data_IF_028503035290
#
_entry.id   IF_028503035290
#
_cell.length_a   1.000
_cell.length_b   1.000
_cell.length_c   1.000
_cell.angle_alpha   90.00
_cell.angle_beta   90.00
_cell.angle_gamma   90.00
#
_symmetry.space_group_name_H-M   'P 1'
#
loop_
_entity.id
_entity.type
_entity.pdbx_description
1 polymer ?
#
# COMPACT_ATOMS: atom_id res chain seq x y z
N UNK A 1 2.51 10.88 -9.35
CA UNK A 1 3.42 12.15 -9.01
C UNK A 1 4.61 12.12 -8.38
N UNK A 2 5.57 12.89 -9.23
CA UNK A 2 7.17 12.93 -8.78
C UNK A 2 6.89 14.11 -7.83
N UNK A 3 8.31 14.05 -7.21
CA UNK A 3 8.99 14.84 -6.76
C UNK A 3 8.92 16.44 -7.21
N UNK A 4 8.84 16.16 -8.58
CA UNK A 4 8.30 17.70 -9.45
C UNK A 4 7.17 17.83 -9.82
N UNK A 5 6.12 16.89 -9.36
CA UNK A 5 4.70 17.13 -9.07
C UNK A 5 4.30 18.23 -8.34
N UNK A 6 5.44 17.90 -6.98
CA UNK A 6 4.82 18.81 -6.25
C UNK A 6 5.58 19.87 -5.80
N UNK A 7 6.63 20.71 -6.46
CA UNK A 7 7.98 21.66 -6.41
C UNK A 7 7.36 22.82 -7.77
N UNK A 8 6.81 21.94 -8.67
CA UNK A 8 6.39 23.06 -9.97
C UNK A 8 7.76 23.15 -10.36
N UNK A 9 8.76 22.59 -10.31
CA UNK A 9 10.04 22.83 -11.12
C UNK A 9 10.06 21.99 -12.40
N UNK A 10 10.07 23.01 -13.08
CA UNK A 10 10.46 22.80 -14.60
C UNK A 10 11.67 23.26 -15.55
N UNK A 11 12.25 23.32 -14.52
CA UNK A 11 14.32 23.23 -14.72
C UNK A 11 14.45 22.13 -15.41
N UNK A 12 15.24 22.25 -16.70
CA UNK A 12 16.07 21.02 -17.28
C UNK A 12 16.87 20.39 -16.42
N UNK A 13 16.97 19.84 -15.20
CA UNK A 13 17.36 19.22 -14.48
C UNK A 13 18.35 17.96 -15.35
N UNK A 14 20.03 18.02 -15.49
CA UNK A 14 20.24 17.19 -16.16
C UNK A 14 19.66 15.24 -15.98
N UNK A 15 19.28 14.92 -16.70
CA UNK A 15 18.63 13.89 -16.61
C UNK A 15 19.50 12.49 -15.75
N UNK A 16 20.26 12.56 -14.49
CA UNK A 16 20.39 11.17 -13.98
C UNK A 16 19.24 10.57 -14.13
N UNK A 17 19.85 8.91 -14.89
CA UNK A 17 19.22 7.97 -15.18
C UNK A 17 18.67 7.63 -13.21
N UNK A 18 17.12 7.41 -13.03
CA UNK A 18 16.62 7.32 -11.77
C UNK A 18 17.43 5.86 -10.88
N UNK A 19 17.94 4.88 -12.16
CA UNK A 19 18.55 3.52 -12.25
C UNK A 19 19.53 3.33 -11.46
N UNK A 20 20.40 5.00 -11.88
CA UNK A 20 21.72 4.93 -11.62
C UNK A 20 22.25 5.53 -10.57
N UNK A 21 21.15 5.82 -9.58
CA UNK A 21 20.96 6.39 -8.30
C UNK A 21 21.38 5.46 -6.86
N UNK A 22 22.45 5.81 -6.06
CA UNK A 22 22.44 5.13 -4.78
C UNK A 22 21.55 4.26 -4.12
N UNK A 23 20.72 4.87 -4.28
CA UNK A 23 19.13 4.95 -3.01
C UNK A 23 18.60 3.46 -4.22
N UNK A 24 18.93 3.48 -5.60
CA UNK A 24 17.99 2.02 -6.47
C UNK A 24 18.75 1.09 -6.29
N UNK A 25 20.69 0.81 -6.34
CA UNK A 25 21.44 0.38 -6.12
C UNK A 25 21.39 -0.47 -5.45
N UNK A 26 20.98 -0.08 -3.96
CA UNK A 26 20.61 -0.86 -2.67
C UNK A 26 19.72 -1.91 -2.97
N UNK A 27 18.47 -1.38 -3.85
CA UNK A 27 17.46 -2.47 -4.24
C UNK A 27 17.73 -3.83 -4.67
N UNK A 28 19.27 -3.73 -5.70
CA UNK A 28 19.25 -4.76 -6.75
C UNK A 28 20.16 -5.62 -5.47
N UNK A 29 19.47 -7.13 -5.72
CA UNK A 29 19.66 -8.69 -5.57
C UNK A 29 21.03 -8.98 -6.02
N UNK A 30 22.08 -8.68 -5.97
CA UNK A 30 23.62 -9.14 -6.62
C UNK A 30 23.28 -10.32 -7.17
N UNK A 31 22.46 -11.26 -7.18
CA UNK A 31 23.00 -12.30 -7.88
C UNK A 31 22.33 -12.52 -8.97
N UNK A 32 20.79 -11.95 -9.05
CA UNK A 32 19.84 -12.01 -10.04
C UNK A 32 19.49 -10.75 -10.78
N UNK A 33 20.06 -9.74 -10.36
CA UNK A 33 20.31 -8.51 -10.83
C UNK A 33 18.67 -7.77 -10.94
N UNK A 34 18.07 -7.82 -10.33
CA UNK A 34 16.41 -7.57 -10.20
C UNK A 34 16.37 -6.86 -8.78
N UNK A 35 15.63 -6.44 -8.91
CA UNK A 35 15.21 -5.45 -7.41
C UNK A 35 14.39 -6.45 -6.30
N UNK A 36 15.27 -6.55 -5.70
CA UNK A 36 14.66 -7.37 -4.17
C UNK A 36 15.12 -8.97 -4.54
N UNK A 37 15.42 -9.49 -4.09
CA UNK A 37 14.95 -11.55 -3.35
C UNK A 37 14.26 -11.48 -4.21
N UNK A 38 13.99 -11.87 -5.90
CA UNK A 38 12.55 -12.76 -6.29
C UNK A 38 12.24 -14.50 -5.94
N UNK A 39 13.64 -14.83 -4.96
CA UNK A 39 12.52 -16.21 -4.52
C UNK A 39 12.48 -16.34 -3.12
N UNK A 40 12.28 -14.87 -2.87
CA UNK A 40 11.30 -14.71 -1.40
C UNK A 40 10.89 -13.33 -1.70
N UNK A 41 10.53 -13.55 -2.77
CA UNK A 41 9.74 -11.70 -3.48
C UNK A 41 8.86 -11.38 -2.38
N UNK A 42 8.17 -11.76 -1.21
CA UNK A 42 7.43 -11.57 -0.17
C UNK A 42 7.81 -11.15 0.58
N UNK A 43 8.86 -11.38 0.69
CA UNK A 43 9.67 -10.79 2.13
C UNK A 43 9.76 -9.24 2.46
N UNK A 44 10.04 -9.17 3.69
CA UNK A 44 9.52 -7.56 4.05
C UNK A 44 10.87 -6.71 3.86
N UNK A 45 10.90 -6.03 3.05
CA UNK A 45 12.22 -4.94 2.90
C UNK A 45 13.28 -5.49 2.16
N UNK A 46 12.58 -7.10 1.59
CA UNK A 46 14.62 -7.32 0.85
C UNK A 46 13.80 -8.22 -0.20
N UNK A 47 12.30 -8.34 -0.22
CA UNK A 47 11.46 -9.12 -1.52
C UNK A 47 11.27 -8.07 -2.65
N UNK A 48 11.22 -8.74 -3.40
CA UNK A 48 11.05 -7.89 -4.76
C UNK A 48 10.15 -7.00 -5.04
N UNK A 49 8.59 -7.48 -4.26
CA UNK A 49 7.25 -6.59 -4.18
C UNK A 49 7.60 -5.27 -3.04
N UNK A 50 8.43 -5.25 -2.21
CA UNK A 50 8.82 -4.61 -1.46
C UNK A 50 9.89 -3.73 -2.35
N UNK A 51 10.64 -4.08 -2.95
CA UNK A 51 11.83 -3.30 -3.46
C UNK A 51 11.80 -3.01 -4.98
N UNK A 52 10.82 -3.49 -5.93
CA UNK A 52 9.95 -2.60 -6.62
C UNK A 52 8.74 -1.49 -5.97
N UNK A 53 8.24 -1.98 -5.39
CA UNK A 53 7.62 -0.38 -4.82
C UNK A 53 8.57 0.60 -4.42
N UNK A 54 9.36 0.69 -3.42
CA UNK A 54 10.29 1.34 -3.60
C UNK A 54 11.13 1.66 -4.39
N UNK A 55 11.40 1.41 -5.47
CA UNK A 55 11.91 1.95 -6.69
C UNK A 55 11.14 2.62 -7.50
N UNK A 56 9.62 2.46 -7.27
CA UNK A 56 9.05 3.07 -8.30
C UNK A 56 8.51 4.35 -7.16
N UNK A 57 8.21 4.69 -5.86
CA UNK A 57 8.39 5.53 -5.25
C UNK A 57 9.85 6.76 -5.21
N UNK A 58 11.00 5.87 -5.60
CA UNK A 58 11.76 6.63 -5.78
C UNK A 58 12.10 7.35 -7.24
N UNK A 59 10.65 7.04 -8.33
CA UNK A 59 10.98 7.49 -9.55
C UNK A 59 10.90 6.44 -10.81
N UNK A 60 11.71 5.52 -10.31
CA UNK A 60 11.59 4.23 -11.57
C UNK A 60 10.43 4.31 -12.20
N UNK A 61 10.50 4.11 -13.58
CA UNK A 61 8.84 3.57 -14.50
C UNK A 61 8.65 2.77 -15.06
N UNK A 62 7.96 2.44 -16.14
CA UNK A 62 7.90 1.44 -17.10
C UNK A 62 9.22 1.61 -18.23
N UNK A 63 9.68 2.78 -18.47
CA UNK A 63 10.99 2.66 -19.11
C UNK A 63 12.41 2.40 -18.62
N UNK A 64 12.07 2.13 -17.64
CA UNK A 64 13.33 1.10 -16.94
C UNK A 64 13.49 -0.63 -17.56
N UNK A 65 14.67 -1.10 -17.64
CA UNK A 65 14.83 -2.12 -18.11
C UNK A 65 14.78 -2.90 -16.70
N UNK A 66 15.70 -2.24 -15.93
CA UNK A 66 15.36 -2.87 -14.41
C UNK A 66 14.74 -2.91 -13.75
N UNK A 67 13.38 -2.25 -13.95
CA UNK A 67 11.89 -2.72 -13.57
C UNK A 67 10.89 -3.26 -14.40
N UNK A 68 10.97 -3.55 -15.49
CA UNK A 68 10.29 -4.07 -16.31
C UNK A 68 10.79 -6.12 -16.31
N UNK A 69 11.90 -6.34 -16.40
CA UNK A 69 12.09 -7.03 -15.94
C UNK A 69 12.26 -8.04 -14.11
N UNK A 70 12.01 -6.72 -13.53
CA UNK A 70 11.77 -7.39 -12.44
C UNK A 70 10.00 -7.55 -12.13
N UNK A 71 9.00 -6.66 -12.93
CA UNK A 71 7.85 -6.92 -13.17
C UNK A 71 7.53 -8.35 -13.49
N UNK A 72 8.26 -8.53 -14.87
CA UNK A 72 7.89 -9.89 -15.70
C UNK A 72 8.22 -11.29 -14.19
N UNK A 73 8.98 -11.16 -13.45
CA UNK A 73 9.58 -11.95 -12.16
C UNK A 73 8.64 -11.63 -11.23
N UNK A 74 8.05 -10.96 -11.21
CA UNK A 74 7.14 -11.05 -9.76
C UNK A 74 5.95 -11.51 -10.68
N UNK A 75 5.10 -11.13 -11.75
CA UNK A 75 3.72 -12.11 -12.41
C UNK A 75 3.91 -13.10 -12.60
N UNK A 76 5.04 -13.70 -12.79
CA UNK A 76 5.62 -15.24 -13.49
C UNK A 76 5.49 -15.73 -11.68
N UNK A 77 5.51 -15.15 -11.09
CA UNK A 77 5.63 -16.30 -9.48
C UNK A 77 4.52 -15.91 -8.84
N UNK A 78 3.85 -14.90 -8.95
CA UNK A 78 2.78 -14.16 -7.85
C UNK A 78 1.41 -14.18 -8.60
N UNK A 79 1.37 -13.90 -9.73
CA UNK A 79 -0.18 -13.91 -10.45
C UNK A 79 -1.07 -15.05 -10.23
N UNK A 80 -2.30 -15.25 -9.81
CA UNK A 80 -3.02 -16.15 -9.56
C UNK A 80 -3.80 -16.21 -11.11
N UNK A 81 -4.63 -17.15 -11.28
CA UNK A 81 -5.53 -17.14 -12.35
C UNK A 81 -6.82 -16.41 -12.22
N UNK A 82 -7.10 -15.92 -10.76
CA UNK A 82 -8.36 -15.15 -10.86
C UNK A 82 -8.21 -13.10 -11.05
N UNK A 83 -6.66 -12.71 -11.31
CA UNK A 83 -6.07 -11.84 -11.62
C UNK A 83 -6.03 -11.13 -10.25
N UNK A 84 -5.43 -11.87 -9.16
CA UNK A 84 -4.76 -11.45 -7.51
C UNK A 84 -3.56 -11.75 -7.28
N UNK A 85 -3.19 -11.26 -6.73
CA UNK A 85 -1.41 -12.01 -6.32
C UNK A 85 -1.53 -12.65 -5.07
N UNK A 86 -0.54 -13.28 -5.06
CA UNK A 86 -0.25 -14.17 -3.90
C UNK A 86 0.71 -14.42 -3.29
N UNK A 87 1.55 -14.93 -2.66
CA UNK A 87 2.08 -14.91 -0.99
C UNK A 87 2.94 -16.42 -1.53
N UNK A 88 4.09 -16.61 -0.77
CA UNK A 88 4.80 -17.84 -0.90
C UNK A 88 4.50 -18.92 -0.02
N UNK A 89 3.36 -18.60 0.67
CA UNK A 89 2.93 -19.65 1.38
C UNK A 89 1.75 -20.61 1.43
N UNK A 90 1.63 -21.32 1.27
CA UNK A 90 0.62 -22.24 1.18
C UNK A 90 -0.79 -22.21 1.75
N UNK A 91 -1.67 -22.45 1.73
CA UNK A 91 -2.29 -23.10 0.58
C UNK A 91 -1.92 -20.97 -0.41
N UNK A 92 -1.77 -21.87 -1.87
CA UNK A 92 -1.65 -20.26 -2.41
C UNK A 92 -3.01 -19.45 -2.69
N UNK A 93 -3.57 -18.29 -2.20
CA UNK A 93 -4.68 -17.80 -2.81
C UNK A 93 -4.83 -16.40 -2.87
N UNK A 94 -5.32 -15.51 -3.79
CA UNK A 94 -4.84 -13.99 -3.57
C UNK A 94 -4.82 -13.35 -2.27
N UNK A 95 -4.12 -12.52 -2.22
CA UNK A 95 -4.30 -11.59 -0.79
C UNK A 95 -4.46 -10.47 -1.39
N UNK A 96 -5.43 -10.00 -0.79
CA UNK A 96 -6.07 -8.51 -1.07
C UNK A 96 -4.81 -7.32 -0.98
N UNK A 97 -4.09 -7.09 -0.03
CA UNK A 97 -3.16 -6.09 -0.17
C UNK A 97 -2.06 -6.45 -0.57
N UNK A 98 -1.50 -7.62 -1.03
CA UNK A 98 -0.75 -7.64 -1.91
C UNK A 98 -0.92 -7.01 -3.48
N UNK A 99 -2.11 -7.50 -3.60
CA UNK A 99 -2.84 -7.35 -4.84
C UNK A 99 -3.16 -6.04 -5.25
N UNK A 100 -3.72 -5.03 -4.48
CA UNK A 100 -3.75 -3.63 -4.03
C UNK A 100 -2.51 -3.28 -3.81
N UNK A 101 -1.51 -3.59 -3.47
CA UNK A 101 -0.24 -2.65 -3.10
C UNK A 101 0.88 -2.75 -4.59
N UNK A 102 0.77 -3.84 -5.09
CA UNK A 102 1.08 -4.42 -6.73
C UNK A 102 0.62 -3.70 -7.88
N UNK A 103 -0.78 -3.82 -7.88
CA UNK A 103 -1.41 -2.55 -8.92
C UNK A 103 -1.32 -1.13 -8.85
N UNK A 104 -1.26 -0.91 -7.68
CA UNK A 104 -1.32 0.46 -7.03
C UNK A 104 0.48 0.95 -8.05
N UNK A 105 1.38 0.62 -6.72
CA UNK A 105 2.55 0.62 -7.96
C UNK A 105 3.06 0.55 -9.58
N UNK A 106 2.26 -0.63 -9.88
CA UNK A 106 2.39 -0.63 -11.36
C UNK A 106 1.85 0.53 -12.05
N UNK A 107 0.65 0.74 -11.68
CA UNK A 107 -0.48 2.14 -12.30
C UNK A 107 0.80 3.32 -12.26
N UNK A 108 1.13 3.60 -11.16
CA UNK A 108 2.39 4.73 -10.65
C UNK A 108 3.54 4.66 -11.80
N UNK A 109 3.75 3.06 -11.75
CA UNK A 109 5.30 3.19 -12.62
C UNK A 109 4.56 3.30 -14.15
N UNK A 110 3.11 3.86 -14.69
CA UNK A 110 3.09 3.93 -15.80
C UNK A 110 2.94 3.06 -16.76
N UNK A 111 2.42 1.78 -16.52
CA UNK A 111 2.00 0.30 -17.17
C UNK A 111 0.50 0.28 -16.97
N UNK A 112 0.46 0.07 -18.42
CA UNK A 112 -0.97 -0.10 -18.58
C UNK A 112 -1.56 -1.24 -19.49
N UNK A 113 -1.59 -2.44 -19.14
CA UNK A 113 -1.56 -3.68 -19.52
C UNK A 113 -2.80 -4.50 -19.12
N UNK A 114 -3.66 -5.30 -19.75
CA UNK A 114 -4.67 -6.49 -19.58
C UNK A 114 -4.15 -7.19 -17.87
N UNK A 115 -3.24 -7.30 -17.29
CA UNK A 115 -2.93 -7.51 -16.64
C UNK A 115 -3.70 -6.69 -15.05
N UNK A 116 -3.78 -5.59 -15.13
CA UNK A 116 -3.56 -4.38 -14.83
C UNK A 116 -5.84 -4.23 -14.28
N UNK A 117 -6.10 -4.58 -15.52
CA UNK A 117 -7.15 -4.45 -15.36
C UNK A 117 -8.26 -5.59 -15.08
N UNK A 118 -7.47 -6.85 -15.32
CA UNK A 118 -8.56 -8.40 -14.27
C UNK A 118 -7.97 -8.21 -12.82
N UNK A 119 -6.97 -7.34 -12.24
CA UNK A 119 -6.62 -7.41 -11.23
C UNK A 119 -7.59 -6.01 -10.17
N UNK A 120 -7.64 -5.47 -10.87
CA UNK A 120 -8.80 -4.25 -10.98
C UNK A 120 -10.28 -4.62 -10.99
N UNK A 121 -10.39 -5.31 -11.93
CA UNK A 121 -11.90 -6.20 -11.18
C UNK A 121 -11.80 -7.21 -10.81
N UNK A 122 -10.14 -7.82 -9.95
CA UNK A 122 -10.71 -8.78 -9.17
C UNK A 122 -10.49 -8.38 -7.77
N UNK A 123 -10.14 -6.73 -7.77
CA UNK A 123 -10.13 -5.85 -6.64
C UNK A 123 -11.78 -5.33 -6.31
N UNK A 124 -12.23 -4.92 -7.51
CA UNK A 124 -13.54 -4.68 -7.23
C UNK A 124 -14.51 -5.99 -7.09
N UNK A 125 -14.55 -6.67 -7.55
CA UNK A 125 -15.26 -8.14 -7.64
C UNK A 125 -15.09 -8.25 -5.97
N UNK A 126 -14.34 -8.33 -5.45
CA UNK A 126 -14.07 -8.72 -3.79
C UNK A 126 -14.31 -7.66 -2.91
N UNK A 127 -14.83 -6.41 -3.25
CA UNK A 127 -15.60 -5.27 -2.42
C UNK A 127 -16.79 -5.57 -1.19
N UNK A 128 -16.41 -5.67 0.01
CA UNK A 128 -17.65 -6.58 1.38
C UNK A 128 -18.80 -5.47 1.54
N UNK A 129 -19.29 -6.16 2.01
CA UNK A 129 -20.58 -4.69 2.53
C UNK A 129 -20.37 -3.94 3.26
N UNK A 130 -18.86 -3.92 3.90
CA UNK A 130 -18.73 -2.95 5.26
C UNK A 130 -17.92 -1.67 4.20
N UNK A 131 -17.51 -1.64 2.95
CA UNK A 131 -16.81 -1.11 2.08
C UNK A 131 -15.50 -1.46 1.92
N UNK A 132 -14.46 -2.29 2.48
CA UNK A 132 -13.84 -2.77 2.38
C UNK A 132 -13.19 -3.83 2.21
N UNK A 133 -11.92 -5.25 2.57
CA UNK A 133 -11.61 -6.21 2.14
C UNK A 133 -11.09 -7.16 3.56
N UNK A 134 -11.20 -7.97 3.24
CA UNK A 134 -10.62 -9.19 3.94
C UNK A 134 -8.87 -8.98 3.37
N UNK A 135 -8.09 -9.51 3.93
CA UNK A 135 -6.80 -10.07 3.81
C UNK A 135 -6.93 -10.90 2.59
N UNK A 136 -6.89 -12.24 3.10
CA UNK A 136 -6.80 -13.47 2.18
C UNK A 136 -8.57 -13.96 2.41
N UNK A 137 -9.57 -13.31 1.29
CA UNK A 137 -10.84 -13.94 0.77
C UNK A 137 -10.38 -15.17 0.54
N UNK A 138 -11.52 -15.68 0.85
CA UNK A 138 -11.42 -17.41 0.79
C UNK A 138 -12.87 -17.67 -0.29
N UNK A 139 -13.24 -17.55 -1.89
CA UNK A 139 -14.60 -17.41 -1.95
C UNK A 139 -15.20 -18.77 -2.41
N UNK A 140 -14.16 -19.88 -2.85
CA UNK A 140 -14.85 -21.40 -2.94
C UNK A 140 -14.66 -22.72 -2.06
N UNK A 141 -15.90 -23.33 -2.31
CA UNK A 141 -15.44 -24.64 -1.38
C UNK A 141 -13.85 -25.47 -1.08
N UNK A 142 -13.14 -24.80 -2.90
CA UNK A 142 -11.70 -25.86 -2.78
C UNK A 142 -11.10 -25.45 -1.33
N UNK A 143 -11.09 -23.71 -1.94
CA UNK A 143 -10.43 -22.65 -0.76
C UNK A 143 -10.85 -23.39 0.87
N UNK A 144 -12.21 -23.38 1.00
CA UNK A 144 -12.38 -24.46 1.78
C UNK A 144 -11.71 -25.59 2.64
N UNK A 145 -11.96 -26.41 1.73
CA UNK A 145 -11.23 -27.86 1.78
C UNK A 145 -9.76 -27.67 2.09
N UNK A 146 -9.07 -26.79 1.46
CA UNK A 146 -7.76 -26.54 1.92
C UNK A 146 -7.53 -25.94 3.09
N UNK A 147 -8.59 -24.90 3.87
CA UNK A 147 -8.61 -23.98 5.14
C UNK A 147 -8.59 -25.57 6.17
N UNK A 148 -9.09 -26.45 5.57
CA UNK A 148 -9.04 -27.77 6.80
C UNK A 148 -8.16 -28.69 6.62
N UNK A 149 -7.80 -28.39 5.78
CA UNK A 149 -6.63 -29.56 5.33
C UNK A 149 -5.49 -29.26 5.94
N UNK A 150 -4.75 -27.83 5.79
CA UNK A 150 -3.41 -27.14 6.03
C UNK A 150 -3.89 -26.87 7.09
N UNK A 151 -5.18 -26.97 8.15
CA UNK A 151 -5.19 -26.15 9.29
C UNK A 151 -4.02 -25.14 9.89
N UNK A 152 -3.79 -24.63 9.30
CA UNK A 152 -3.20 -23.25 9.67
C UNK A 152 -4.02 -22.08 10.41
N UNK A 153 -4.36 -22.80 11.83
CA UNK A 153 -4.74 -21.83 12.59
C UNK A 153 -4.07 -20.63 12.99
N UNK A 154 -4.71 -19.27 12.89
CA UNK A 154 -4.81 -17.94 12.96
C UNK A 154 -4.29 -17.03 12.00
N UNK A 155 -4.45 -17.07 10.83
CA UNK A 155 -3.92 -16.71 9.53
C UNK A 155 -4.45 -15.42 8.87
N UNK A 156 -5.87 -15.55 9.46
CA UNK A 156 -6.89 -14.14 8.70
C UNK A 156 -7.33 -15.04 7.41
N UNK A 157 -7.40 -16.12 7.40
CA UNK A 157 -7.85 -17.07 6.27
C UNK A 157 -9.60 -16.67 6.49
N UNK A 158 -10.69 -16.26 5.98
CA UNK A 158 -11.73 -16.11 6.44
C UNK A 158 -12.77 -16.26 5.31
N UNK A 159 -13.94 -16.82 5.02
CA UNK A 159 -15.26 -16.23 4.02
C UNK A 159 -15.36 -15.67 3.63
N UNK A 160 -15.07 -15.00 2.27
CA UNK A 160 -15.36 -14.07 1.54
C UNK A 160 -16.69 -13.40 2.13
N UNK A 161 -18.12 -14.35 2.36
CA UNK A 161 -18.97 -13.95 2.86
C UNK A 161 -19.20 -13.73 3.94
N UNK A 162 -18.40 -13.99 4.77
CA UNK A 162 -18.56 -14.07 6.57
C UNK A 162 -19.10 -12.96 6.96
N UNK A 163 -20.00 -12.18 6.95
CA UNK A 163 -20.41 -10.89 7.36
C UNK A 163 -19.95 -10.32 9.38
N UNK A 164 -19.83 -11.53 9.76
CA UNK A 164 -19.57 -11.36 11.69
C UNK A 164 -17.92 -10.47 11.45
N UNK A 165 -17.40 -10.55 10.32
CA UNK A 165 -16.03 -10.32 10.22
C UNK A 165 -15.96 -9.07 9.61
N UNK A 166 -15.36 -7.90 10.62
CA UNK A 166 -15.19 -6.67 9.59
C UNK A 166 -13.57 -6.75 8.41
N UNK A 167 -13.73 -6.06 8.14
CA UNK A 167 -13.03 -6.07 6.47
C UNK A 167 -11.25 -5.35 7.43
N UNK A 168 -10.30 -6.11 7.03
CA UNK A 168 -8.99 -5.62 7.50
C UNK A 168 -8.94 -3.98 7.00
N UNK A 169 -8.06 -3.63 8.01
CA UNK A 169 -7.34 -1.85 7.30
C UNK A 169 -6.28 -2.19 6.78
N UNK A 170 -5.55 -3.33 6.46
CA UNK A 170 -4.14 -3.25 5.64
C UNK A 170 -4.95 -3.75 4.06
N UNK A 171 -5.79 -4.56 3.89
CA UNK A 171 -6.39 -4.58 2.62
C UNK A 171 -7.10 -3.77 2.40
N UNK A 172 -7.90 -3.31 3.21
CA UNK A 172 -8.70 -2.03 2.64
C UNK A 172 -8.17 -0.37 2.06
N UNK A 173 -6.88 -0.50 3.20
CA UNK A 173 -6.16 0.70 2.22
C UNK A 173 -5.46 0.33 0.94
N UNK A 174 -4.69 -0.74 0.76
CA UNK A 174 -4.07 -1.31 -0.26
C UNK A 174 -4.84 -1.43 -1.74
N UNK A 175 -6.25 -1.86 -1.55
CA UNK A 175 -6.95 -1.58 -2.72
C UNK A 175 -7.31 -0.67 -2.90
N UNK A 176 -8.04 0.24 -2.04
CA UNK A 176 -8.66 1.54 -2.05
C UNK A 176 -7.16 2.52 -2.64
N UNK A 177 -6.26 2.37 -2.37
CA UNK A 177 -5.18 3.42 -2.98
C UNK A 177 -4.95 3.32 -4.50
N UNK A 178 -5.03 1.37 -4.43
CA UNK A 178 -4.83 1.27 -5.92
C UNK A 178 -5.93 1.64 -6.96
N UNK A 179 -7.17 1.65 -6.56
CA UNK A 179 -8.33 1.96 -7.10
C UNK A 179 -8.35 3.73 -7.29
N UNK A 180 -7.54 4.46 -6.17
CA UNK A 180 -7.42 5.75 -6.79
C UNK A 180 -6.53 5.98 -7.68
N UNK A 181 -5.54 5.05 -8.04
CA UNK A 181 -4.36 5.75 -8.97
C UNK A 181 -4.96 5.22 -10.23
N UNK A 182 -6.06 3.88 -10.12
CA UNK A 182 -6.67 3.23 -11.91
C UNK A 182 -7.46 4.38 -12.10
N UNK A 183 -8.34 5.02 -11.08
CA UNK A 183 -9.49 6.26 -11.41
C UNK A 183 -8.58 7.40 -12.11
N UNK A 184 -7.22 7.73 -12.21
CA UNK A 184 -6.70 8.68 -12.72
C UNK A 184 -5.91 8.18 -14.19
N UNK A 185 -6.58 7.11 -14.30
CA UNK A 185 -6.12 6.77 -15.69
C UNK A 185 -7.18 6.13 -16.44
N UNK A 186 -8.31 5.63 -16.12
CA UNK A 186 -9.71 4.72 -16.42
C UNK A 186 -10.50 5.03 -15.43
N UNK A 187 -11.28 6.12 -15.27
CA UNK A 187 -12.48 6.38 -14.54
C UNK A 187 -13.66 6.01 -14.91
N UNK A 188 -14.42 5.34 -13.61
CA UNK A 188 -15.61 4.80 -14.24
C UNK A 188 -16.39 4.52 -12.70
N UNK A 189 -17.85 4.20 -13.04
CA UNK A 189 -18.69 4.67 -11.95
C UNK A 189 -18.23 3.85 -10.81
N UNK A 190 -18.01 2.46 -10.84
CA UNK A 190 -17.90 1.28 -10.22
C UNK A 190 -16.42 1.33 -9.40
N UNK A 191 -15.36 2.42 -9.92
CA UNK A 191 -14.49 2.46 -9.42
C UNK A 191 -14.76 4.03 -8.40
N UNK A 192 -15.50 4.82 -8.70
CA UNK A 192 -15.84 5.72 -7.98
C UNK A 192 -16.73 5.61 -6.74
N UNK A 193 -17.77 4.70 -6.81
CA UNK A 193 -18.46 3.92 -6.07
C UNK A 193 -17.77 2.39 -4.84
N UNK A 194 -16.73 2.05 -5.34
CA UNK A 194 -15.63 1.38 -4.66
C UNK A 194 -15.13 2.17 -3.60
N UNK A 195 -14.10 3.17 -4.31
CA UNK A 195 -13.57 4.17 -3.36
C UNK A 195 -14.44 5.05 -2.19
N UNK A 196 -15.72 5.48 -2.80
CA UNK A 196 -16.71 5.99 -1.76
C UNK A 196 -16.66 4.91 -0.62
N UNK A 197 -17.41 3.75 -1.00
CA UNK A 197 -17.27 3.05 -0.11
C UNK A 197 -16.00 2.21 0.85
N UNK A 198 -14.83 2.77 0.13
CA UNK A 198 -13.79 2.50 1.05
C UNK A 198 -13.58 3.32 1.74
N UNK A 199 -13.98 4.61 1.61
CA UNK A 199 -13.53 5.76 2.33
C UNK A 199 -14.47 5.82 3.59
N UNK A 200 -16.01 5.21 3.50
CA UNK A 200 -16.67 5.36 4.61
C UNK A 200 -16.20 4.52 5.03
N UNK A 201 -15.92 3.55 5.36
CA UNK A 201 -15.08 1.82 5.83
C UNK A 201 -14.35 2.78 7.01
N UNK A 202 -13.42 3.73 6.75
CA UNK A 202 -12.34 4.54 7.42
C UNK A 202 -13.01 5.24 8.25
N UNK A 203 -13.94 6.22 7.53
CA UNK A 203 -14.22 7.63 8.56
C UNK A 203 -15.51 7.13 9.88
N UNK A 204 -16.39 6.17 9.36
CA UNK A 204 -16.76 5.67 10.08
C UNK A 204 -15.72 4.69 11.62
N UNK A 205 -14.82 4.74 11.23
CA UNK A 205 -13.62 4.17 12.15
C UNK A 205 -12.88 5.46 12.41
N UNK A 206 -13.04 6.52 12.55
CA UNK A 206 -12.38 7.68 12.57
C UNK A 206 -10.41 7.41 12.29
N UNK A 207 -10.57 7.00 11.06
CA UNK A 207 -9.25 6.28 10.74
C UNK A 207 -8.15 5.41 11.35
N UNK A 208 -8.97 5.29 12.62
CA UNK A 208 -7.82 4.13 13.56
C UNK A 208 -8.69 3.54 14.86
N UNK A 209 -9.79 3.28 14.39
CA UNK A 209 -11.06 3.02 15.89
C UNK A 209 -11.01 1.81 14.90
N UNK A 210 -11.50 1.09 16.39
CA UNK A 210 -12.53 -0.25 15.87
C UNK A 210 -13.99 0.48 15.69
N UNK A 211 -15.17 -0.50 15.66
CA UNK A 211 -16.36 -0.26 15.30
C UNK A 211 -17.23 0.11 17.15
N UNK A 212 -16.13 0.03 18.18
CA UNK A 212 -16.65 0.28 19.27
C UNK A 212 -16.00 1.44 19.82
N UNK A 213 -15.18 2.28 18.66
CA UNK A 213 -14.44 3.75 19.14
C UNK A 213 -13.10 3.00 19.90
N UNK A 214 -12.89 2.22 20.08
CA UNK A 214 -11.73 2.17 20.68
C UNK A 214 -10.27 2.15 19.94
N UNK A 215 -9.01 2.56 19.99
CA UNK A 215 -8.31 2.61 18.93
C UNK A 215 -7.51 1.32 18.84
N UNK A 216 -7.25 1.16 17.89
CA UNK A 216 -6.92 -0.12 17.63
C UNK A 216 -5.52 -0.50 17.31
N UNK A 217 -5.07 -1.39 17.96
CA UNK A 217 -3.47 -2.08 18.05
C UNK A 217 -3.31 -3.46 17.74
N UNK A 218 -2.74 -3.18 16.52
CA UNK A 218 -2.70 -4.66 15.67
C UNK A 218 -1.67 -5.66 16.62
N UNK A 219 -2.54 -7.09 16.62
CA UNK A 219 -1.48 -7.76 17.40
C UNK A 219 -0.01 -7.82 17.37
N UNK A 220 0.79 -7.61 16.39
CA UNK A 220 1.90 -8.10 16.51
C UNK A 220 2.53 -6.91 17.20
N UNK A 221 1.92 -6.46 17.97
CA UNK A 221 2.24 -5.86 19.36
C UNK A 221 2.98 -4.22 19.11
N UNK A 222 3.22 -3.91 18.12
CA UNK A 222 4.05 -2.37 17.95
C UNK A 222 3.63 -1.61 17.50
N UNK A 223 2.88 -1.78 16.58
CA UNK A 223 1.94 -0.68 15.84
C UNK A 223 0.59 0.03 16.02
N UNK A 224 0.67 1.08 17.18
CA UNK A 224 -0.96 1.92 17.13
C UNK A 224 -0.63 2.67 15.66
N UNK A 225 -2.07 2.25 15.22
CA UNK A 225 -2.33 3.04 13.81
C UNK A 225 -1.85 4.61 13.75
N UNK A 226 -1.51 5.48 14.77
CA UNK A 226 -1.44 6.93 15.27
C UNK A 226 0.68 6.65 14.91
N UNK A 227 0.89 5.91 15.05
CA UNK A 227 2.67 5.75 14.54
C UNK A 227 2.85 5.79 13.26
N UNK A 228 3.44 6.56 12.64
CA UNK A 228 3.87 7.29 11.10
C UNK A 228 4.95 6.40 11.39
N UNK A 229 4.90 5.90 9.71
CA UNK A 229 6.00 4.90 9.29
C UNK A 229 6.02 5.05 7.75
N UNK A 230 7.36 4.22 7.72
CA UNK A 230 7.76 4.22 6.44
C UNK A 230 8.96 3.21 5.40
N UNK A 231 8.33 2.36 5.15
CA UNK A 231 7.80 2.02 3.99
C UNK A 231 6.25 1.66 4.85
N UNK A 232 5.12 2.09 3.84
CA UNK A 232 3.78 1.21 4.52
C UNK A 232 3.28 0.60 3.83
N UNK A 233 3.87 -0.62 3.36
CA UNK A 233 3.16 -1.45 2.17
C UNK A 233 2.53 -3.07 2.88
N UNK A 234 1.54 -3.06 2.80
CA UNK A 234 0.81 -3.85 3.53
C UNK A 234 0.75 -4.03 5.08
N UNK A 235 0.92 -2.38 5.32
CA UNK A 235 0.51 -1.89 6.77
C UNK A 235 -0.52 -0.60 6.52
N UNK A 236 -0.55 0.04 7.24
CA UNK A 236 -1.43 1.00 7.88
C UNK A 236 -1.23 2.03 8.84
N UNK A 237 -1.11 3.21 8.56
CA UNK A 237 -1.05 4.00 9.82
C UNK A 237 -1.86 5.31 9.08
N UNK A 238 -2.69 6.42 10.31
CA UNK A 238 -3.68 7.58 9.64
C UNK A 238 -2.56 8.35 8.63
N UNK A 239 -1.26 8.60 8.75
CA UNK A 239 -1.35 9.36 7.60
C UNK A 239 -1.86 8.56 5.99
N UNK A 240 -1.64 7.44 5.83
CA UNK A 240 -1.62 6.87 4.69
C UNK A 240 -3.32 6.74 4.43
N UNK A 241 -4.00 6.41 5.50
CA UNK A 241 -5.28 6.96 5.67
C UNK A 241 -6.02 7.88 4.57
N UNK A 242 -5.38 8.79 5.84
CA UNK A 242 -5.89 10.68 5.81
C UNK A 242 -5.10 10.83 3.95
N UNK A 243 -4.34 10.29 3.47
CA UNK A 243 -4.32 10.50 1.94
C UNK A 243 -4.95 9.87 1.16
N UNK A 244 -5.05 8.78 1.66
CA UNK A 244 -6.47 7.69 0.94
C UNK A 244 -7.57 8.92 0.79
N UNK A 245 -8.00 9.41 1.56
CA UNK A 245 -9.29 10.02 1.69
C UNK A 245 -8.96 11.57 1.29
N UNK A 246 -7.85 12.12 1.09
CA UNK A 246 -7.40 13.14 0.45
C UNK A 246 -7.52 13.26 -0.82
N UNK A 247 -7.21 11.77 -1.87
CA UNK A 247 -6.84 11.84 -2.95
C UNK A 247 -9.12 11.10 -3.53
N UNK A 248 -9.45 10.65 -2.65
CA UNK A 248 -11.12 10.52 -2.66
C UNK A 248 -11.41 11.69 -2.48
N UNK A 249 -11.23 12.96 -2.25
CA UNK A 249 -12.23 14.33 -2.52
C UNK A 249 -12.94 15.19 -0.61
N UNK A 250 -12.66 13.77 0.07
CA UNK A 250 -13.15 13.60 1.24
C UNK A 250 -12.24 14.42 2.57
N UNK A 251 -11.13 15.21 2.31
CA UNK A 251 -10.04 15.25 3.68
C UNK A 251 -11.15 16.30 4.16
N UNK A 252 -12.28 16.89 4.13
CA UNK A 252 -12.48 17.88 5.15
C UNK A 252 -13.92 17.60 5.62
N UNK A 253 -13.82 15.87 5.34
CA UNK A 253 -15.09 15.59 6.59
C UNK A 253 -14.68 15.74 7.99
N UNK A 254 -15.69 15.89 9.06
CA UNK A 254 -15.34 16.42 10.24
C UNK A 254 -14.80 14.88 10.87
N UNK A 255 -15.10 13.88 10.20
CA UNK A 255 -13.99 12.37 11.00
C UNK A 255 -13.17 12.64 10.98
N UNK A 256 -12.45 13.17 9.73
CA UNK A 256 -10.87 12.70 9.60
C UNK A 256 -10.35 13.64 10.60
N UNK A 257 -11.34 15.05 11.29
CA UNK A 257 -10.04 16.24 12.15
C UNK A 257 -9.45 15.23 13.45
N UNK A 258 -9.89 14.32 13.82
CA UNK A 258 -9.34 13.71 15.22
C UNK A 258 -7.47 13.05 14.86
N UNK A 259 -7.69 12.20 13.33
CA UNK A 259 -6.32 11.69 12.67
C UNK A 259 -5.38 12.94 11.70
N UNK A 260 -5.90 13.64 11.79
CA UNK A 260 -5.46 14.98 10.75
C UNK A 260 -4.53 15.77 12.32
N UNK A 261 -5.23 15.96 13.38
CA UNK A 261 -4.91 16.60 14.28
C UNK A 261 -3.25 16.16 14.94
N UNK A 262 -3.52 14.98 14.95
CA UNK A 262 -2.51 13.98 15.81
C UNK A 262 -1.69 14.12 14.59
N UNK A 263 -1.80 14.10 13.37
CA UNK A 263 -0.50 14.15 12.30
C UNK A 263 -0.02 15.61 12.55
N UNK A 264 -0.75 16.46 12.21
CA UNK A 264 -0.08 18.01 12.75
C UNK A 264 0.58 17.66 13.80
N UNK A 265 0.07 17.38 15.03
CA UNK A 265 1.16 17.59 16.53
C UNK A 265 2.55 17.04 16.69
N UNK A 266 2.61 16.16 15.58
CA UNK A 266 3.54 15.23 15.44
C UNK A 266 4.67 16.42 14.32
N UNK A 267 4.95 17.02 13.59
CA UNK A 267 5.40 18.20 13.24
C UNK A 267 6.40 18.73 14.28
N UNK A 268 7.46 18.51 13.66
CA UNK A 268 8.73 19.48 14.80
C UNK A 268 9.08 21.01 14.26
N UNK A 269 9.77 21.25 15.47
CA UNK A 269 9.67 22.58 15.10
C UNK A 269 10.27 23.86 13.61
N UNK A 270 11.54 22.18 13.09
CA UNK A 270 11.78 22.48 11.49
C UNK A 270 11.13 22.01 10.43
N UNK A 271 9.94 22.00 10.84
CA UNK A 271 8.54 21.27 9.75
C UNK A 271 8.59 19.83 9.11
N UNK A 272 9.67 19.54 10.44
CA UNK A 272 9.85 18.10 9.16
C UNK A 272 8.86 16.85 10.44
N UNK A 273 8.61 15.83 10.06
CA UNK A 273 8.13 14.80 10.35
C UNK A 273 9.18 13.47 11.29
N UNK A 274 8.51 12.97 12.17
CA UNK A 274 9.59 11.29 12.79
C UNK A 274 9.02 10.53 12.02
N UNK A 275 9.92 9.33 11.39
CA UNK A 275 9.22 7.84 11.63
C UNK A 275 9.20 6.98 12.94
N UNK A 276 8.26 6.55 13.50
CA UNK A 276 8.04 6.36 14.51
C UNK A 276 7.53 4.82 14.61
N UNK A 277 6.98 4.14 13.84
CA UNK A 277 6.70 2.70 13.11
C UNK A 277 8.30 2.35 12.38
N UNK A 278 8.52 1.22 12.60
CA UNK A 278 9.52 0.71 12.51
C UNK A 278 9.46 -0.74 11.73
N UNK A 279 9.80 -1.44 11.01
CA UNK A 279 9.96 -3.04 10.57
C UNK A 279 11.44 -3.48 10.47
N UNK A 280 11.80 -4.17 10.71
CA UNK A 280 13.31 -5.03 10.53
C UNK A 280 13.57 -5.01 8.91
N UNK A 281 14.87 -4.43 8.74
CA UNK A 281 15.29 -4.79 7.19
C UNK A 281 15.46 -2.96 6.53
N UNK A 282 14.70 -2.35 7.28
CA UNK A 282 13.87 -1.12 6.46
C UNK A 282 15.72 -0.25 5.46
N UNK A 283 15.49 0.29 4.60
CA UNK A 283 16.67 0.79 3.66
C UNK A 283 17.05 2.29 3.75
N UNK A 284 16.17 2.65 4.82
CA UNK A 284 16.24 4.13 6.08
C UNK A 284 17.16 4.07 7.04
N UNK A 285 18.15 4.31 6.84
CA UNK A 285 18.92 4.62 8.28
C UNK A 285 20.09 3.47 8.64
N UNK A 286 20.23 3.39 9.63
CA UNK A 286 21.21 2.59 10.72
C UNK A 286 21.04 1.21 10.89
N UNK A 287 19.16 1.20 10.17
CA UNK A 287 18.98 -0.61 10.98
C UNK A 287 18.33 0.20 12.61
N UNK A 288 18.72 0.79 13.45
CA UNK A 288 17.86 1.07 14.75
C UNK A 288 16.57 1.58 14.83
N UNK A 289 16.21 1.17 15.79
CA UNK A 289 14.52 1.32 15.83
C UNK A 289 14.29 2.60 16.85
N UNK A 290 15.20 3.92 16.44
CA UNK A 290 14.77 4.86 17.20
C UNK A 290 13.85 5.91 16.26
N UNK A 291 13.35 6.35 16.99
CA UNK A 291 12.49 7.61 16.49
C UNK A 291 13.02 8.57 15.80
N UNK A 292 13.23 8.73 14.48
CA UNK A 292 14.33 9.74 13.92
C UNK A 292 13.29 10.72 12.71
N UNK A 293 13.78 11.79 12.48
CA UNK A 293 13.36 12.69 11.34
C UNK A 293 13.62 11.98 10.54
N UNK A 294 12.33 11.88 9.48
CA UNK A 294 12.09 10.91 7.68
C UNK A 294 11.78 11.93 7.21
N UNK A 295 12.66 12.38 6.22
CA UNK A 295 12.15 12.69 4.59
C UNK A 295 11.07 12.28 4.14
N UNK A 296 10.43 11.00 3.90
CA UNK A 296 9.70 10.14 3.58
C UNK A 296 8.06 10.45 3.79
N UNK A 297 7.88 9.83 5.28
CA UNK A 297 7.07 10.93 6.20
C UNK A 297 6.57 12.17 6.05
N UNK A 298 8.12 13.41 6.43
CA UNK A 298 7.75 14.44 6.09
C UNK A 298 7.09 15.02 4.14
N UNK A 299 7.51 14.42 3.26
CA UNK A 299 7.39 14.44 2.26
C UNK A 299 5.94 13.85 2.06
N UNK A 300 5.30 12.88 2.99
CA UNK A 300 3.80 12.31 2.28
C UNK A 300 3.08 13.30 3.29
N UNK A 301 3.46 13.74 4.79
CA UNK A 301 2.59 14.87 5.39
C UNK A 301 2.69 16.32 4.64
N UNK A 302 3.76 16.76 4.10
CA UNK A 302 3.42 17.70 3.48
C UNK A 302 2.50 17.81 2.25
N UNK A 303 2.44 16.54 1.37
CA UNK A 303 1.27 16.46 0.25
C UNK A 303 0.18 16.21 0.93
N UNK A 304 -0.10 15.63 2.08
CA UNK A 304 -1.46 15.86 2.50
C UNK A 304 -1.73 17.12 3.02
N UNK A 305 -1.08 17.85 3.37
CA UNK A 305 -1.23 19.71 4.07
C UNK A 305 -1.76 20.23 2.36
N UNK A 306 -0.84 20.15 1.93
CA UNK A 306 -1.21 20.55 -0.16
C UNK A 306 -2.57 19.83 -0.81
N UNK A 307 -3.08 19.13 -0.04
CA UNK A 307 -4.39 18.20 -1.21
C UNK A 307 -5.11 18.68 -0.40
N UNK A 308 -5.31 19.15 1.05
CA UNK A 308 -6.22 19.54 2.31
C UNK A 308 -6.32 20.88 1.98
N UNK A 309 -5.09 22.09 1.95
CA UNK A 309 -5.19 23.58 0.93
C UNK A 309 -5.81 23.96 0.26
N UNK A 310 -6.02 22.90 -1.06
CA UNK A 310 -5.87 22.97 -2.31
C UNK A 310 -7.60 22.64 -2.46
N UNK A 311 -8.29 22.26 -1.62
CA UNK A 311 -9.60 21.53 -1.93
C UNK A 311 -10.71 22.14 -1.22
#
# INVERSE_FOLDING_TARGET
>A
MTQRDILGDDSPGTEVDPASSPGIERLIHHETGLLGDIEHYDLFYGGSMWCFAEAVERGLDCRSPLLNRTVDAIYERAIMPDGGFTLQWEPRVSVACRTGDILRYLIMAGYSDTRISNGIEWILSRQRHDGGWLHCPLAGACDQLRLVLFRRSGNGLTREGDTSVTSCFYATIACALALCAYRAVDPSEAVDRAVGSAAEFFLRRSLFRSSQGTPIRPHDGNRDFRLLGYPVLSQYDILHGLLFIAHAGLIHDPRCGEAFNIVISKQNPDGTWNMESFATGMLEGDGSRRIRKSKWVTLKALRLLTIADSS
#
